data_IF_443056841932
#
_entry.id   IF_443056841932
#
_cell.length_a   1.000
_cell.length_b   1.000
_cell.length_c   1.000
_cell.angle_alpha   90.00
_cell.angle_beta   90.00
_cell.angle_gamma   90.00
#
_symmetry.space_group_name_H-M   'P 1'
#
loop_
_entity.id
_entity.type
_entity.pdbx_description
1 polymer ?
#
# COMPACT_ATOMS: atom_id res chain seq x y z
N UNK A 1 87.13 8.93 17.68
CA UNK A 1 86.31 7.96 16.88
C UNK A 1 86.15 6.58 17.19
N UNK A 2 85.28 6.67 17.67
CA UNK A 2 84.26 4.96 18.01
C UNK A 2 82.97 5.19 17.16
N UNK A 3 82.81 4.02 16.39
CA UNK A 3 81.71 3.81 15.89
C UNK A 3 80.73 2.25 16.93
N UNK A 4 79.65 2.83 15.96
CA UNK A 4 78.25 1.99 16.58
C UNK A 4 78.23 0.81 17.17
N UNK A 5 76.96 0.37 17.85
CA UNK A 5 76.46 -0.38 18.00
C UNK A 5 75.45 -0.64 18.59
N UNK A 6 74.08 -0.78 18.31
CA UNK A 6 72.43 -1.07 18.87
C UNK A 6 72.56 -1.95 19.72
N UNK A 7 71.06 -1.99 21.02
CA UNK A 7 70.12 -2.49 21.12
C UNK A 7 70.08 -1.66 22.28
N UNK A 8 68.39 -1.87 22.83
CA UNK A 8 66.85 -2.71 22.73
C UNK A 8 66.01 -2.65 23.07
N UNK A 9 64.85 -2.75 22.47
CA UNK A 9 62.94 -2.68 22.68
C UNK A 9 62.96 -2.55 24.26
N UNK A 10 61.81 -1.74 24.46
CA UNK A 10 60.49 -2.63 24.79
C UNK A 10 59.08 -1.40 24.95
N UNK A 11 58.90 -1.33 24.01
CA UNK A 11 57.44 -0.24 24.00
C UNK A 11 56.17 -0.91 24.71
N UNK A 12 55.67 -0.20 25.60
CA UNK A 12 54.15 -0.11 26.48
C UNK A 12 52.85 -0.58 25.91
N UNK A 13 52.70 -2.01 26.16
CA UNK A 13 51.41 -2.08 26.09
C UNK A 13 50.24 -1.92 27.24
N UNK A 14 49.56 -0.57 27.25
CA UNK A 14 48.13 -1.29 27.68
C UNK A 14 46.98 -1.22 27.40
N UNK A 15 46.50 -2.56 27.92
CA UNK A 15 45.24 -3.15 27.23
C UNK A 15 43.90 -2.29 27.84
N UNK A 16 43.31 -2.18 26.80
CA UNK A 16 41.73 -1.55 27.40
C UNK A 16 40.80 -2.43 28.37
N UNK A 17 40.18 -2.36 29.00
CA UNK A 17 39.09 -2.77 29.58
C UNK A 17 37.82 -2.35 29.44
N UNK A 18 37.42 -3.07 28.66
CA UNK A 18 35.76 -2.01 28.55
C UNK A 18 34.78 -2.18 29.49
N UNK A 19 33.97 -1.39 29.79
CA UNK A 19 33.20 -1.10 30.58
C UNK A 19 31.39 -0.59 30.09
N UNK A 20 30.84 -1.53 29.52
CA UNK A 20 28.82 -1.18 29.52
C UNK A 20 28.11 -0.34 28.50
N UNK A 21 28.09 -1.08 27.84
CA UNK A 21 26.77 -0.23 26.92
C UNK A 21 25.19 -0.52 27.85
N UNK A 22 24.78 0.50 27.32
CA UNK A 22 23.11 1.25 27.32
C UNK A 22 22.43 1.72 26.61
N UNK A 23 22.77 1.54 25.18
CA UNK A 23 22.14 1.87 24.21
C UNK A 23 20.56 1.53 23.93
N UNK A 24 19.66 2.46 24.98
CA UNK A 24 18.32 2.33 24.90
C UNK A 24 18.08 2.06 22.71
N UNK A 25 17.92 0.79 22.73
CA UNK A 25 17.20 0.92 21.21
C UNK A 25 15.83 1.19 21.50
N UNK A 26 15.39 2.29 21.08
CA UNK A 26 13.92 2.30 21.16
C UNK A 26 13.63 1.83 19.39
N UNK A 27 12.49 1.14 19.60
CA UNK A 27 12.29 0.43 18.02
C UNK A 27 11.80 1.81 17.72
N UNK A 28 12.54 2.22 16.17
CA UNK A 28 12.04 2.96 15.42
C UNK A 28 10.43 2.78 15.08
N UNK A 29 9.47 2.87 14.80
CA UNK A 29 8.37 2.50 14.50
C UNK A 29 8.26 2.73 12.78
N UNK A 30 8.38 2.19 12.10
CA UNK A 30 8.61 2.95 10.81
C UNK A 30 7.23 3.51 10.65
N UNK A 31 7.10 5.00 10.50
CA UNK A 31 5.16 5.10 9.90
C UNK A 31 5.30 4.55 8.68
N UNK A 32 4.63 3.67 8.59
CA UNK A 32 3.60 3.49 7.05
C UNK A 32 3.45 4.40 6.54
N UNK A 33 4.14 5.36 5.74
CA UNK A 33 3.45 6.21 4.97
C UNK A 33 2.30 5.97 4.02
N UNK A 34 1.60 7.01 4.04
CA UNK A 34 -0.34 6.72 4.00
C UNK A 34 -0.56 6.67 2.50
N UNK A 35 -0.78 5.80 1.89
CA UNK A 35 -1.22 5.73 0.74
C UNK A 35 -2.73 6.11 0.83
N UNK A 36 -3.05 6.89 0.52
CA UNK A 36 -4.90 7.57 0.27
C UNK A 36 -5.80 6.29 -0.04
N UNK A 37 -6.14 4.97 0.97
CA UNK A 37 -6.98 4.22 0.40
C UNK A 37 -8.64 5.06 0.99
N UNK A 38 -9.44 4.69 -0.10
CA UNK A 38 -10.81 4.86 -0.15
C UNK A 38 -11.01 4.15 1.08
N UNK A 39 -11.61 4.61 2.48
CA UNK A 39 -12.22 3.99 3.45
C UNK A 39 -13.84 4.18 3.98
N UNK A 40 -14.25 3.63 4.49
CA UNK A 40 -16.00 4.03 5.11
C UNK A 40 -15.40 4.41 6.24
N UNK A 41 -16.60 5.16 6.63
CA UNK A 41 -16.71 6.15 8.11
C UNK A 41 -16.25 4.75 9.12
N UNK A 42 -16.07 3.73 9.05
CA UNK A 42 -15.97 2.64 9.69
C UNK A 42 -14.44 1.80 9.48
N UNK A 43 -13.74 2.61 8.59
CA UNK A 43 -12.41 2.33 8.51
C UNK A 43 -11.98 1.00 7.52
N UNK A 44 -13.22 0.30 6.70
CA UNK A 44 -13.35 -0.41 6.08
C UNK A 44 -12.67 -0.05 4.28
N UNK A 45 -11.72 -0.79 4.05
CA UNK A 45 -11.37 -0.80 2.63
C UNK A 45 -12.72 -1.03 1.66
N UNK A 46 -12.96 -0.20 0.25
CA UNK A 46 -13.64 -0.41 -0.51
C UNK A 46 -15.22 -0.70 0.23
N UNK A 47 -15.52 -0.24 1.43
CA UNK A 47 -16.82 0.10 1.75
C UNK A 47 -17.28 -1.14 2.71
N UNK A 48 -15.88 -1.80 2.60
CA UNK A 48 -16.43 -3.66 3.55
C UNK A 48 -16.84 -4.73 2.36
N UNK A 49 -16.44 -4.35 1.10
CA UNK A 49 -17.19 -5.68 0.15
C UNK A 49 -15.62 -6.49 0.28
N UNK A 50 -16.01 -7.42 -0.24
CA UNK A 50 -14.61 -8.61 -0.90
C UNK A 50 -14.02 -8.65 -1.83
N UNK A 51 -12.61 -7.79 -2.01
CA UNK A 51 -12.43 -7.50 -3.41
C UNK A 51 -11.85 -8.85 -4.52
N UNK A 52 -11.44 -9.98 -3.85
CA UNK A 52 -11.37 -11.16 -4.39
C UNK A 52 -12.89 -11.06 -5.19
N UNK A 53 -13.78 -11.55 -4.48
CA UNK A 53 -15.13 -11.66 -5.31
C UNK A 53 -15.29 -11.29 -6.35
N UNK A 54 -14.96 -10.17 -6.99
CA UNK A 54 -14.91 -9.83 -8.03
C UNK A 54 -14.02 -10.52 -9.23
N UNK A 55 -12.90 -11.01 -8.81
CA UNK A 55 -12.46 -11.89 -9.59
C UNK A 55 -12.95 -13.53 -9.84
N UNK A 56 -13.29 -14.34 -8.61
CA UNK A 56 -13.52 -15.49 -8.69
C UNK A 56 -14.87 -15.67 -8.59
N UNK A 57 -16.00 -14.79 -8.63
CA UNK A 57 -17.39 -14.61 -8.53
C UNK A 57 -17.50 -13.86 -9.04
N UNK A 58 -17.27 -12.89 -9.94
CA UNK A 58 -17.90 -11.68 -10.61
C UNK A 58 -18.66 -10.74 -10.35
N UNK A 59 -19.03 -10.48 -9.27
CA UNK A 59 -19.75 -10.28 -8.53
C UNK A 59 -19.37 -8.53 -7.41
N UNK A 60 -20.04 -7.50 -6.79
CA UNK A 60 -19.60 -8.13 -5.57
C UNK A 60 -20.25 -8.49 -4.84
N UNK A 61 -19.14 -8.44 -3.69
CA UNK A 61 -20.07 -9.92 -2.27
C UNK A 61 -19.17 -8.70 -0.94
N UNK A 62 -20.52 -8.71 -0.36
CA UNK A 62 -20.11 -8.50 1.63
C UNK A 62 -19.29 -9.22 2.15
N UNK A 63 -18.12 -8.68 2.51
CA UNK A 63 -17.03 -9.41 3.56
C UNK A 63 -17.99 -9.53 5.02
N UNK A 64 -17.37 -10.25 5.52
CA UNK A 64 -17.69 -11.03 6.90
C UNK A 64 -16.46 -10.48 7.91
N UNK A 65 -16.76 -9.67 8.70
CA UNK A 65 -15.82 -9.52 9.97
C UNK A 65 -15.07 -10.25 10.47
N UNK A 66 -15.30 -11.57 10.25
CA UNK A 66 -15.15 -12.59 11.22
C UNK A 66 -13.28 -12.75 10.55
N UNK A 67 -13.27 -12.36 8.57
CA UNK A 67 -12.77 -12.99 8.13
C UNK A 67 -11.74 -11.23 7.32
N UNK A 68 -10.87 -10.70 8.43
CA UNK A 68 -10.10 -9.61 8.11
C UNK A 68 -8.92 -9.68 7.78
N UNK A 69 -8.45 -8.59 7.47
CA UNK A 69 -6.61 -8.53 7.28
C UNK A 69 -6.94 -7.06 7.10
N UNK A 70 -5.48 -6.27 8.10
CA UNK A 70 -5.14 -4.97 7.98
C UNK A 70 -3.75 -4.81 6.81
N UNK A 71 -4.07 -4.17 5.80
CA UNK A 71 -3.31 -3.67 4.76
C UNK A 71 -3.38 -2.75 4.31
N UNK A 72 -2.29 -1.70 4.13
CA UNK A 72 -2.09 -0.38 3.78
C UNK A 72 -2.73 0.41 4.96
N UNK A 73 -3.05 0.23 6.23
CA UNK A 73 -3.87 1.28 7.23
C UNK A 73 -5.28 1.20 6.46
N UNK A 74 -5.86 0.01 6.29
CA UNK A 74 -7.30 -0.03 5.71
C UNK A 74 -7.52 -1.73 6.70
N UNK A 75 -8.68 -1.57 6.84
CA UNK A 75 -9.16 -2.98 7.24
C UNK A 75 -10.00 -4.11 6.38
N UNK A 76 -9.81 -4.39 5.47
CA UNK A 76 -10.17 -5.56 4.54
C UNK A 76 -10.71 -6.54 5.09
N UNK A 77 -12.17 -6.70 4.09
CA UNK A 77 -13.31 -8.08 4.94
C UNK A 77 -13.56 -8.60 3.66
N UNK A 78 -13.84 -10.01 3.79
CA UNK A 78 -13.55 -11.04 3.19
C UNK A 78 -15.15 -11.84 3.28
N UNK A 79 -15.25 -12.37 2.28
CA UNK A 79 -16.55 -13.38 2.42
C UNK A 79 -16.44 -15.12 2.88
N UNK A 80 -14.94 -15.12 2.74
CA UNK A 80 -14.63 -16.25 2.60
C UNK A 80 -13.14 -16.64 3.94
N UNK A 81 -13.09 -17.49 4.36
CA UNK A 81 -11.47 -17.84 4.87
C UNK A 81 -10.38 -18.24 3.16
N UNK A 82 -11.05 -18.72 2.21
CA UNK A 82 -10.29 -18.69 1.01
C UNK A 82 -9.86 -17.34 0.66
N UNK A 83 -10.99 -16.45 0.77
CA UNK A 83 -10.98 -15.18 -0.26
C UNK A 83 -9.57 -14.45 0.42
N UNK A 84 -9.99 -14.52 2.16
CA UNK A 84 -8.63 -13.97 2.83
C UNK A 84 -7.63 -14.41 2.44
N UNK A 85 -7.51 -15.77 2.27
CA UNK A 85 -5.86 -16.49 1.99
C UNK A 85 -5.52 -16.37 0.81
N UNK A 86 -6.41 -15.68 -0.36
CA UNK A 86 -5.85 -15.18 -1.68
C UNK A 86 -5.41 -13.69 -1.80
N UNK A 87 -6.07 -12.95 -0.96
CA UNK A 87 -6.17 -11.82 -0.84
C UNK A 87 -4.49 -11.51 -0.07
N UNK A 88 -4.69 -12.33 0.98
CA UNK A 88 -2.52 -12.33 1.84
C UNK A 88 -1.73 -12.27 0.94
N UNK A 89 -2.29 -13.57 -0.04
CA UNK A 89 -0.89 -13.75 -0.98
C UNK A 89 -0.68 -13.11 -2.13
N UNK A 90 -1.74 -12.09 -2.39
CA UNK A 90 -1.14 -11.19 -3.20
C UNK A 90 -2.13 -9.90 -3.14
N UNK A 91 -2.05 -9.30 -2.63
CA UNK A 91 -2.98 -7.88 -2.17
C UNK A 91 -2.61 -7.17 -3.42
N UNK A 92 -1.74 -6.84 -3.89
CA UNK A 92 -1.73 -5.90 -5.15
C UNK A 92 -2.80 -6.24 -6.04
N UNK A 93 -2.70 -7.68 -6.71
CA UNK A 93 -3.61 -8.49 -7.29
C UNK A 93 -4.99 -8.14 -7.05
N UNK A 94 -5.45 -8.13 -6.31
CA UNK A 94 -6.61 -8.02 -5.42
C UNK A 94 -7.54 -6.78 -5.09
N UNK A 95 -6.57 -5.70 -5.11
CA UNK A 95 -6.78 -4.23 -4.40
C UNK A 95 -7.52 -3.51 -6.14
N UNK A 96 -8.03 -2.58 -5.69
CA UNK A 96 -8.45 -1.93 -6.85
C UNK A 96 -7.33 -0.83 -7.48
N UNK A 97 -7.30 -0.51 -8.72
CA UNK A 97 -5.78 0.26 -8.85
C UNK A 97 -5.60 1.60 -8.30
N UNK A 98 -6.91 2.05 -8.08
CA UNK A 98 -7.28 3.63 -7.48
C UNK A 98 -7.26 3.37 -6.17
N UNK A 99 -6.95 2.91 -5.30
CA UNK A 99 -7.17 2.70 -3.84
C UNK A 99 -8.69 2.50 -3.62
N UNK A 100 -9.53 2.35 -4.36
CA UNK A 100 -10.94 2.56 -4.05
C UNK A 100 -11.27 3.47 -4.60
N UNK A 101 -10.65 4.62 -5.23
CA UNK A 101 -10.97 5.90 -5.36
C UNK A 101 -11.69 5.54 -7.19
N UNK A 102 -13.07 6.55 -7.08
CA UNK A 102 -13.48 6.73 -8.50
C UNK A 102 -12.72 6.95 -10.07
N UNK A 103 -12.32 5.77 -10.53
CA UNK A 103 -11.24 5.41 -11.79
C UNK A 103 -11.93 7.22 -12.62
N UNK A 104 -13.16 7.16 -12.62
CA UNK A 104 -13.23 8.90 -13.93
C UNK A 104 -12.79 9.46 -13.21
N UNK A 105 -13.00 9.70 -11.55
CA UNK A 105 -12.31 10.83 -10.83
C UNK A 105 -11.18 11.26 -11.20
N UNK A 106 -10.22 10.13 -10.85
CA UNK A 106 -8.69 10.25 -11.28
C UNK A 106 -8.72 10.84 -12.31
N UNK A 107 -9.13 9.77 -13.61
CA UNK A 107 -8.43 9.69 -15.27
C UNK A 107 -9.11 10.93 -15.63
N UNK A 108 -10.64 11.84 -15.46
CA UNK A 108 -10.79 12.41 -15.92
C UNK A 108 -10.83 13.80 -14.88
N UNK A 109 -10.71 13.78 -14.12
CA UNK A 109 -11.01 15.54 -12.82
C UNK A 109 -9.74 15.57 -11.97
N UNK A 110 -8.80 14.47 -12.27
CA UNK A 110 -8.03 14.85 -11.46
C UNK A 110 -7.87 14.56 -9.81
N UNK A 111 -9.06 13.96 -9.37
CA UNK A 111 -9.89 14.29 -8.31
C UNK A 111 -9.73 12.73 -7.41
N UNK A 112 -9.99 12.81 -6.26
CA UNK A 112 -10.22 11.60 -5.35
C UNK A 112 -11.75 12.07 -5.04
N UNK A 113 -12.88 10.83 -5.80
CA UNK A 113 -14.03 10.80 -5.25
C UNK A 113 -14.62 9.57 -4.86
N UNK A 114 -15.10 9.12 -3.92
CA UNK A 114 -15.54 7.75 -3.56
C UNK A 114 -16.29 7.03 -4.63
N UNK A 115 -16.44 5.74 -4.17
CA UNK A 115 -16.68 4.56 -5.14
C UNK A 115 -17.73 3.44 -4.78
N UNK A 116 -18.92 3.51 -5.90
CA UNK A 116 -19.79 2.52 -5.66
C UNK A 116 -19.39 0.83 -5.59
N UNK A 117 -19.12 0.07 -4.61
CA UNK A 117 -18.96 -1.09 -4.98
C UNK A 117 -19.86 -2.05 -5.98
N UNK A 118 -20.98 -1.28 -6.50
CA UNK A 118 -21.85 -2.26 -7.68
C UNK A 118 -20.64 -1.49 -9.33
N UNK A 119 -20.63 -0.54 -9.15
CA UNK A 119 -19.48 0.29 -10.33
C UNK A 119 -18.61 0.11 -10.44
N UNK A 120 -18.32 -1.43 -11.14
CA UNK A 120 -16.92 -1.92 -11.23
C UNK A 120 -16.50 -2.44 -12.08
N UNK A 121 -15.07 -2.64 -12.51
CA UNK A 121 -15.24 -3.12 -13.94
C UNK A 121 -13.94 -3.96 -13.69
N UNK A 122 -13.20 -5.02 -14.49
CA UNK A 122 -12.17 -5.31 -14.76
C UNK A 122 -11.36 -5.55 -15.67
N UNK A 123 -10.55 -4.96 -15.78
CA UNK A 123 -9.41 -4.28 -17.18
C UNK A 123 -7.87 -4.95 -17.06
N UNK A 124 -7.72 -5.95 -18.00
CA UNK A 124 -6.39 -6.20 -17.67
C UNK A 124 -5.91 -6.74 -16.94
N UNK A 125 -6.73 -7.40 -15.91
CA UNK A 125 -6.33 -8.02 -14.46
C UNK A 125 -6.58 -6.89 -13.81
N UNK A 126 -7.05 -6.10 -13.38
CA UNK A 126 -7.02 -4.95 -12.39
C UNK A 126 -8.37 -4.53 -12.21
N UNK A 127 -8.74 -4.55 -10.93
CA UNK A 127 -10.04 -3.97 -10.40
C UNK A 127 -10.29 -2.37 -10.69
N UNK A 128 -11.11 -1.69 -11.28
CA UNK A 128 -11.54 -0.24 -11.55
C UNK A 128 -12.84 0.11 -10.51
N UNK A 129 -13.26 1.05 -10.32
CA UNK A 129 -14.40 1.16 -9.34
C UNK A 129 -14.77 2.64 -9.94
N UNK A 130 -16.41 2.92 -9.41
CA UNK A 130 -16.93 4.23 -10.41
C UNK A 130 -17.65 4.63 -9.60
N UNK A 131 -17.68 5.92 -9.33
CA UNK A 131 -18.74 7.07 -8.16
C UNK A 131 -19.84 6.02 -8.10
N UNK A 132 -20.65 5.82 -9.55
CA UNK A 132 -21.79 5.12 -9.77
C UNK A 132 -21.95 4.69 -11.11
N UNK A 133 -23.14 3.91 -11.30
CA UNK A 133 -23.04 2.98 -12.43
C UNK A 133 -23.28 4.18 -13.78
N UNK A 134 -23.62 4.91 -13.70
CA UNK A 134 -23.71 6.45 -14.48
C UNK A 134 -22.54 6.51 -14.79
N UNK A 135 -21.76 7.21 -13.84
CA UNK A 135 -20.22 7.39 -13.68
C UNK A 135 -19.49 6.37 -14.59
N UNK A 136 -19.47 5.19 -14.45
CA UNK A 136 -18.90 4.26 -14.96
C UNK A 136 -19.34 3.88 -16.20
N UNK A 137 -20.69 4.51 -16.81
CA UNK A 137 -20.71 4.22 -18.24
C UNK A 137 -20.33 5.51 -18.91
N UNK A 138 -19.83 5.90 -18.58
CA UNK A 138 -18.88 7.77 -19.11
C UNK A 138 -17.48 7.43 -18.75
N UNK A 139 -17.29 6.54 -18.00
CA UNK A 139 -15.86 6.05 -17.84
C UNK A 139 -15.83 5.52 -19.24
N UNK A 140 -16.67 3.51 -19.17
CA UNK A 140 -16.49 2.95 -20.14
C UNK A 140 -16.14 3.37 -21.54
N UNK A 141 -16.72 4.42 -22.33
CA UNK A 141 -16.53 5.43 -23.52
C UNK A 141 -15.66 5.61 -23.88
N UNK A 142 -14.63 5.78 -22.79
CA UNK A 142 -13.17 6.04 -23.19
C UNK A 142 -12.02 5.21 -21.85
N UNK A 143 -12.28 4.36 -21.37
CA UNK A 143 -11.67 3.96 -20.93
C UNK A 143 -10.00 4.12 -20.44
N UNK A 144 -9.89 3.82 -22.13
CA UNK A 144 -7.90 3.60 -22.58
C UNK A 144 -7.21 5.24 -21.64
N UNK A 145 -8.21 5.94 -22.20
CA UNK A 145 -7.93 7.49 -22.11
C UNK A 145 -7.71 7.90 -20.71
N UNK A 146 -8.68 7.50 -19.80
CA UNK A 146 -8.75 7.21 -18.32
C UNK A 146 -8.16 7.03 -17.90
N UNK A 147 -7.34 5.75 -18.26
CA UNK A 147 -6.50 4.88 -17.48
C UNK A 147 -4.88 5.60 -17.32
N UNK A 148 -4.88 5.57 -18.59
CA UNK A 148 -3.84 6.31 -19.37
C UNK A 148 -3.37 8.03 -18.00
N UNK A 149 -4.18 8.49 -18.23
CA UNK A 149 -4.40 9.45 -17.42
C UNK A 149 -4.25 9.42 -16.02
N UNK A 150 -5.32 8.53 -15.34
CA UNK A 150 -5.77 7.88 -14.10
C UNK A 150 -3.94 7.46 -13.31
N UNK A 151 -3.57 6.29 -14.42
CA UNK A 151 -1.42 6.32 -14.07
C UNK A 151 -1.25 7.05 -13.57
N UNK A 152 -0.72 8.38 -14.26
CA UNK A 152 -0.11 9.32 -13.97
C UNK A 152 -0.34 9.92 -12.50
N UNK A 153 -1.59 10.35 -12.85
CA UNK A 153 -1.98 11.06 -11.28
C UNK A 153 -1.93 10.17 -10.18
N UNK A 154 -2.09 8.72 -10.42
CA UNK A 154 -2.35 7.73 -9.47
C UNK A 154 -0.38 8.39 -8.39
N UNK A 155 -0.07 7.73 -9.71
CA UNK A 155 1.50 7.56 -9.06
C UNK A 155 1.97 8.62 -8.80
N UNK A 156 1.62 10.24 -9.11
CA UNK A 156 2.00 11.69 -8.35
C UNK A 156 1.49 11.91 -7.00
N UNK A 157 0.00 10.84 -6.58
CA UNK A 157 -0.31 11.45 -5.77
C UNK A 157 0.14 9.88 -4.86
N UNK A 158 0.82 8.97 -5.39
CA UNK A 158 1.54 8.16 -4.36
C UNK A 158 2.85 8.98 -3.68
N UNK A 159 3.54 9.66 -5.01
CA UNK A 159 5.09 10.84 -5.03
C UNK A 159 4.61 11.22 -3.74
N UNK A 160 3.60 12.61 -3.89
CA UNK A 160 3.34 13.22 -2.95
C UNK A 160 3.35 12.95 -1.53
N UNK A 161 2.60 11.67 -0.99
CA UNK A 161 2.10 11.10 0.04
C UNK A 161 3.88 11.07 0.98
N UNK A 162 4.51 10.10 -0.10
CA UNK A 162 6.32 10.00 0.54
C UNK A 162 6.81 11.62 0.83
N UNK A 163 6.56 12.44 0.09
CA UNK A 163 7.68 13.61 1.17
C UNK A 163 6.95 14.30 2.07
N UNK A 164 5.68 14.08 2.34
CA UNK A 164 4.85 14.95 3.30
C UNK A 164 5.20 14.12 4.54
N UNK A 165 5.30 12.52 4.42
CA UNK A 165 5.94 11.81 5.46
C UNK A 165 7.30 11.99 6.20
#
# INVERSE_FOLDING_TARGET
MKRKIERTLLHQVLAPVLMGVLLLTGSVVWAFDEVSLARSPQGYAVSGYDTVAYFTEKKPVRGNEKYKHTWKNATWVFASEEHLKLFKANPEKYAPQYGGHCAWGIGGKSALFSSDPAAWEIIDGKLYLNYNPSVRNTWLRNTGKYIKNGDVVWKNLLKKNKKDS
#
